data_IF_255137661443
#
_entry.id   IF_255137661443
#
_cell.length_a   1.000
_cell.length_b   1.000
_cell.length_c   1.000
_cell.angle_alpha   90.00
_cell.angle_beta   90.00
_cell.angle_gamma   90.00
#
_symmetry.space_group_name_H-M   'P 1'
#
loop_
_entity.id
_entity.type
_entity.pdbx_description
1 polymer ?
#
# COMPACT_ATOMS: atom_id res chain seq x y z
N UNK A 1 13.97 2.56 12.80
CA UNK A 1 12.67 1.90 14.12
C UNK A 1 11.96 1.10 13.67
N UNK A 2 11.17 1.42 12.71
CA UNK A 2 10.26 0.42 12.18
C UNK A 2 10.16 -0.43 11.89
N UNK A 3 11.23 -0.65 11.23
CA UNK A 3 11.86 -2.27 10.35
C UNK A 3 12.04 -3.13 11.62
N UNK A 4 12.71 -2.58 12.81
CA UNK A 4 12.97 -4.18 13.39
C UNK A 4 11.47 -4.29 14.48
N UNK A 5 11.04 -3.52 14.65
CA UNK A 5 9.31 -3.98 14.64
C UNK A 5 8.52 -4.48 14.30
N UNK A 6 8.85 -4.23 12.73
CA UNK A 6 7.85 -5.20 11.79
C UNK A 6 7.88 -7.00 12.08
N UNK A 7 9.17 -7.34 12.54
CA UNK A 7 9.22 -8.65 12.46
C UNK A 7 8.69 -9.04 14.00
N UNK A 8 8.44 -8.62 14.88
CA UNK A 8 7.65 -8.09 16.12
C UNK A 8 6.24 -7.80 16.79
N UNK A 9 5.53 -8.50 15.35
CA UNK A 9 4.16 -8.37 14.99
C UNK A 9 3.47 -6.68 14.85
N UNK A 10 4.35 -5.96 13.94
CA UNK A 10 4.33 -4.33 13.78
C UNK A 10 4.01 -3.60 15.21
N UNK A 11 4.93 -3.45 16.32
CA UNK A 11 4.65 -3.10 16.97
C UNK A 11 4.41 -1.52 17.03
N UNK A 12 5.88 -1.37 16.22
CA UNK A 12 6.46 -0.19 16.31
C UNK A 12 5.26 1.24 15.34
N UNK A 13 4.31 0.16 14.50
CA UNK A 13 2.84 0.84 13.67
C UNK A 13 2.11 0.98 14.70
N UNK A 14 1.71 0.18 15.52
CA UNK A 14 0.78 0.66 16.72
C UNK A 14 1.14 1.45 17.46
N UNK A 15 2.49 1.52 17.81
CA UNK A 15 2.52 2.79 18.90
C UNK A 15 2.78 4.32 17.81
N UNK A 16 3.42 4.62 16.58
CA UNK A 16 3.21 5.19 16.09
C UNK A 16 2.09 6.02 15.54
N UNK A 17 1.19 5.38 15.19
CA UNK A 17 -0.24 5.46 14.79
C UNK A 17 -0.83 5.89 16.10
N UNK A 18 -1.09 5.38 17.39
CA UNK A 18 -1.77 5.96 18.44
C UNK A 18 -0.84 7.13 19.16
N UNK A 19 0.50 7.33 18.97
CA UNK A 19 0.80 8.87 19.25
C UNK A 19 0.51 10.10 17.90
N UNK A 20 0.84 10.02 16.74
CA UNK A 20 0.48 10.62 15.51
C UNK A 20 -1.63 11.23 15.82
N UNK A 21 -2.06 9.96 15.66
CA UNK A 21 -3.46 10.03 14.99
C UNK A 21 -3.56 10.05 13.95
N UNK A 22 -2.86 10.18 12.63
CA UNK A 22 -3.29 10.15 11.59
C UNK A 22 -4.55 9.84 10.86
N UNK A 23 -4.82 11.21 10.38
CA UNK A 23 -6.14 10.84 9.35
C UNK A 23 -6.29 10.27 8.54
N UNK A 24 -4.95 9.60 7.73
CA UNK A 24 -5.15 9.22 6.50
C UNK A 24 -3.72 8.66 6.78
N UNK A 25 -3.34 7.15 5.89
CA UNK A 25 -2.12 7.22 5.81
C UNK A 25 -1.30 6.12 4.70
N UNK A 26 -0.16 6.11 4.11
CA UNK A 26 0.32 5.57 3.16
C UNK A 26 1.60 5.06 3.64
N UNK A 27 1.30 3.54 3.33
CA UNK A 27 2.64 2.93 3.78
C UNK A 27 3.39 1.84 2.42
N UNK A 28 4.56 2.11 2.62
CA UNK A 28 5.02 1.57 1.71
C UNK A 28 6.15 0.44 1.70
N UNK A 29 6.24 -0.19 1.13
CA UNK A 29 6.89 -1.62 1.35
C UNK A 29 7.44 -2.29 0.08
N UNK A 30 8.17 -3.51 0.35
CA UNK A 30 8.69 -4.32 -0.98
C UNK A 30 7.98 -5.29 -0.54
N UNK A 31 7.01 -5.35 -1.82
CA UNK A 31 6.15 -6.52 -2.04
C UNK A 31 6.53 -7.43 -3.15
N UNK A 32 5.83 -8.70 -2.86
CA UNK A 32 6.79 -10.20 -3.59
C UNK A 32 6.18 -9.82 -5.28
N UNK A 33 7.39 -9.74 -5.59
CA UNK A 33 7.09 -10.51 -6.99
C UNK A 33 6.78 -11.50 -7.46
N UNK A 34 5.58 -12.24 -7.83
CA UNK A 34 5.58 -14.04 -7.88
C UNK A 34 5.52 -14.77 -9.23
N UNK A 35 5.70 -13.70 -10.38
CA UNK A 35 5.61 -13.70 -11.97
C UNK A 35 6.78 -14.82 -11.91
N UNK A 36 7.61 -14.66 -11.54
CA UNK A 36 8.73 -15.98 -11.77
C UNK A 36 8.72 -17.53 -11.33
N UNK A 37 7.75 -17.54 -10.60
CA UNK A 37 7.21 -18.70 -10.00
C UNK A 37 6.07 -19.03 -10.07
N UNK A 38 5.04 -18.25 -10.98
CA UNK A 38 3.71 -18.71 -11.39
C UNK A 38 3.38 -18.44 -13.14
N UNK A 39 2.21 -19.17 -13.35
CA UNK A 39 1.58 -18.35 -14.28
C UNK A 39 0.95 -17.51 -14.40
N UNK A 40 1.04 -16.30 -16.08
CA UNK A 40 0.29 -14.98 -15.49
C UNK A 40 -1.28 -14.68 -14.92
N UNK A 41 -1.41 -15.90 -15.17
CA UNK A 41 -3.02 -16.52 -14.38
C UNK A 41 -3.34 -16.60 -13.09
N UNK A 42 -1.95 -16.94 -12.52
CA UNK A 42 -1.78 -17.25 -11.19
C UNK A 42 -1.32 -16.31 -10.17
N UNK A 43 -0.18 -15.13 -11.41
CA UNK A 43 0.57 -14.31 -10.82
C UNK A 43 -0.43 -13.16 -9.95
N UNK A 44 0.29 -12.96 -8.68
CA UNK A 44 -0.37 -11.39 -8.09
C UNK A 44 0.63 -10.31 -8.15
N UNK A 45 1.56 -10.30 -8.87
CA UNK A 45 2.22 -9.10 -8.90
C UNK A 45 3.89 -9.46 -9.52
N UNK A 46 4.24 -8.79 -10.61
CA UNK A 46 5.25 -8.88 -11.60
C UNK A 46 6.01 -7.72 -11.66
N UNK A 47 7.40 -8.38 -11.39
CA UNK A 47 8.33 -7.12 -11.93
C UNK A 47 8.08 -6.29 -12.92
N UNK A 48 8.43 -4.97 -13.32
CA UNK A 48 8.26 -3.97 -14.75
C UNK A 48 6.45 -3.96 -15.31
N UNK A 49 6.03 -4.43 -13.68
CA UNK A 49 4.24 -4.30 -14.29
C UNK A 49 3.75 -3.05 -13.21
N UNK A 50 4.85 -1.44 -12.85
CA UNK A 50 4.80 -0.46 -12.11
C UNK A 50 4.22 -0.71 -10.68
N UNK A 51 4.40 0.14 -9.84
CA UNK A 51 3.45 -0.19 -8.83
C UNK A 51 2.17 -1.17 -8.02
N UNK A 52 2.89 -1.79 -6.84
CA UNK A 52 1.73 -2.25 -6.65
C UNK A 52 0.48 -1.77 -5.50
N UNK A 53 -0.91 -1.76 -5.71
CA UNK A 53 -2.00 -1.31 -4.99
C UNK A 53 -2.32 -2.37 -4.63
N UNK A 54 -2.02 -2.39 -2.84
CA UNK A 54 -2.62 -3.59 -2.10
C UNK A 54 -3.57 -3.52 -1.91
N UNK A 55 -5.05 -4.47 -2.37
CA UNK A 55 -6.56 -4.44 -2.70
C UNK A 55 -6.84 -5.00 -0.81
N UNK A 56 -5.81 -6.34 -0.31
CA UNK A 56 -6.47 -6.58 0.34
C UNK A 56 -4.89 -7.81 1.15
N UNK A 57 -4.67 -8.28 2.50
CA UNK A 57 -3.54 -8.76 2.79
C UNK A 57 -4.12 -9.28 3.87
N UNK A 58 -3.70 -10.64 4.18
CA UNK A 58 -4.15 -11.30 5.66
C UNK A 58 -4.41 -10.16 7.13
N UNK A 59 -4.50 -9.00 6.94
CA UNK A 59 -4.22 -8.39 7.97
C UNK A 59 -5.39 -7.42 7.85
N UNK A 60 -5.54 -6.74 6.87
CA UNK A 60 -6.36 -5.77 6.00
C UNK A 60 -6.41 -5.74 4.77
N UNK A 61 -7.83 -5.07 4.76
CA UNK A 61 -8.48 -5.03 3.69
C UNK A 61 -8.53 -3.25 3.12
N UNK A 62 -7.82 -2.96 2.10
CA UNK A 62 -8.17 -1.48 1.82
C UNK A 62 -9.49 -0.68 1.42
N UNK A 63 -9.77 0.30 1.93
CA UNK A 63 -10.60 1.18 1.87
C UNK A 63 -10.95 1.78 0.47
N UNK A 64 -11.52 1.07 0.15
CA UNK A 64 -12.31 1.20 -1.28
C UNK A 64 -12.60 2.45 -2.26
N UNK A 65 -12.79 3.61 -1.16
CA UNK A 65 -12.64 4.72 -1.67
C UNK A 65 -11.28 5.53 -2.12
N UNK A 66 -10.50 4.39 -1.41
CA UNK A 66 -9.12 4.90 -1.17
C UNK A 66 -8.12 4.18 -2.75
N UNK A 67 -8.99 3.22 -2.92
CA UNK A 67 -8.11 2.19 -4.02
C UNK A 67 -9.19 2.82 -5.04
N UNK A 68 -10.03 3.32 -5.15
CA UNK A 68 -10.49 3.73 -6.29
C UNK A 68 -9.66 5.63 -6.96
N UNK A 69 -9.70 6.20 -6.04
CA UNK A 69 -9.31 7.19 -5.91
C UNK A 69 -7.35 7.36 -6.59
N UNK A 70 -6.57 5.57 -6.33
CA UNK A 70 -5.46 5.52 -6.48
C UNK A 70 -5.65 4.79 -7.93
N UNK A 71 -6.69 4.39 -8.50
CA UNK A 71 -6.77 3.77 -9.75
C UNK A 71 -6.86 4.92 -10.56
N UNK A 72 -8.07 5.87 -10.21
CA UNK A 72 -8.29 7.31 -10.91
C UNK A 72 -7.01 7.82 -11.39
N UNK A 73 -5.77 8.05 -10.38
CA UNK A 73 -4.71 8.75 -10.81
C UNK A 73 -3.87 7.99 -11.10
N UNK A 74 -3.74 6.67 -11.48
CA UNK A 74 -2.93 5.48 -12.40
C UNK A 74 -3.53 5.65 -13.92
N UNK A 75 -4.62 5.94 -14.03
CA UNK A 75 -5.42 5.91 -15.46
C UNK A 75 -5.42 7.55 -15.72
N UNK A 76 -5.80 8.45 -15.36
CA UNK A 76 -5.56 9.72 -15.71
C UNK A 76 -4.23 10.32 -15.97
N UNK A 77 -3.31 9.51 -14.97
CA UNK A 77 -1.79 10.41 -14.97
C UNK A 77 -0.88 9.70 -15.92
N UNK A 78 -1.43 8.39 -16.35
CA UNK A 78 -0.29 7.41 -16.78
C UNK A 78 0.44 6.64 -16.24
N UNK A 79 0.40 6.33 -14.87
CA UNK A 79 1.16 5.92 -13.90
C UNK A 79 0.67 4.38 -13.89
N UNK A 80 1.49 3.77 -14.57
CA UNK A 80 1.75 2.53 -14.22
C UNK A 80 1.54 1.60 -12.94
N UNK A 81 0.21 0.80 -12.71
CA UNK A 81 0.43 0.40 -11.36
C UNK A 81 -0.54 -1.60 -11.65
N UNK A 82 -0.52 -2.27 -10.83
CA UNK A 82 -1.55 -3.32 -11.23
C UNK A 82 -1.71 -3.49 -9.42
N UNK A 83 -3.00 -4.72 -9.13
CA UNK A 83 -3.40 -4.46 -8.31
C UNK A 83 -2.56 -6.11 -7.73
N UNK A 84 -2.50 -5.94 -6.36
CA UNK A 84 -2.57 -6.86 -5.39
C UNK A 84 -2.99 -7.67 -4.01
N UNK A 85 -3.79 -8.46 -4.23
CA UNK A 85 -4.35 -9.60 -2.96
C UNK A 85 -3.36 -10.41 -2.93
N UNK A 86 -3.22 -10.79 -1.37
CA UNK A 86 -2.29 -11.70 -0.93
C UNK A 86 -2.72 -12.07 0.35
N UNK A 87 -3.44 -13.42 0.18
CA UNK A 87 -3.70 -14.74 1.11
C UNK A 87 -2.61 -14.86 2.41
N UNK A 88 -1.40 -14.58 2.24
CA UNK A 88 -0.30 -14.76 3.05
C UNK A 88 0.55 -13.23 3.57
N UNK A 89 0.67 -13.35 4.58
CA UNK A 89 1.38 -12.10 4.57
C UNK A 89 0.43 -11.11 5.76
N UNK A 90 1.59 -9.79 6.41
CA UNK A 90 0.72 -8.79 6.94
C UNK A 90 1.57 -7.73 6.78
N UNK A 91 0.81 -6.25 6.77
CA UNK A 91 1.61 -4.88 6.70
C UNK A 91 1.63 -4.26 7.63
N UNK A 92 2.38 -3.42 7.85
CA UNK A 92 2.53 -2.15 8.47
C UNK A 92 0.33 -1.24 8.81
N UNK A 93 -0.15 -0.92 7.52
CA UNK A 93 -1.54 -1.07 7.32
C UNK A 93 -2.53 -2.15 8.59
N UNK A 94 -2.33 -3.29 8.45
CA UNK A 94 -2.95 -3.80 9.86
C UNK A 94 -3.67 -3.64 10.69
N UNK A 95 -2.13 -2.54 11.25
CA UNK A 95 -2.21 -1.80 12.39
C UNK A 95 -2.67 -0.58 12.68
N UNK A 96 -2.49 0.38 11.34
CA UNK A 96 -2.72 1.93 11.13
C UNK A 96 -4.16 1.96 10.86
N UNK A 97 -4.51 0.70 10.02
CA UNK A 97 -5.84 0.99 9.54
C UNK A 97 -7.10 1.08 10.92
N UNK A 98 -6.42 0.00 12.07
CA UNK A 98 -7.21 -0.26 13.47
C UNK A 98 -6.89 1.09 14.36
N UNK A 99 -6.66 2.48 13.98
CA UNK A 99 -6.25 3.16 15.50
C UNK A 99 -7.13 4.07 14.93
N UNK A 100 -7.19 4.43 16.46
CA UNK A 100 -8.39 6.20 16.79
C UNK A 100 -9.30 5.50 15.77
N UNK A 101 -10.09 6.21 15.74
CA UNK A 101 -11.60 6.08 14.48
C UNK A 101 -11.69 5.33 13.25
N UNK A 102 -10.46 4.82 13.20
CA UNK A 102 -9.82 3.34 12.14
C UNK A 102 -10.03 4.50 10.61
N UNK A 103 -8.48 4.58 10.57
CA UNK A 103 -7.76 5.43 9.20
C UNK A 103 -7.98 4.77 7.87
N UNK A 104 -8.09 5.41 6.91
CA UNK A 104 -8.02 4.75 5.70
C UNK A 104 -6.76 4.76 5.48
N UNK A 105 -6.09 3.42 5.00
CA UNK A 105 -4.85 3.28 4.81
C UNK A 105 -4.45 2.70 3.10
N UNK A 106 -3.44 3.62 2.63
CA UNK A 106 -3.34 2.78 1.45
C UNK A 106 -1.66 2.15 1.60
N UNK A 107 -1.94 1.34 0.93
CA UNK A 107 -0.23 0.24 0.89
C UNK A 107 -0.14 0.17 -0.85
N UNK A 108 1.05 1.02 -0.79
CA UNK A 108 1.82 0.68 -2.19
C UNK A 108 3.09 0.10 -2.40
N UNK A 109 3.19 -0.76 -2.91
CA UNK A 109 4.03 -2.29 -2.90
C UNK A 109 5.27 -1.80 -4.23
N UNK A 110 6.48 -1.70 -3.74
CA UNK A 110 7.25 -2.08 -4.89
C UNK A 110 7.40 -3.77 -5.18
N UNK A 111 7.55 -4.04 -6.32
CA UNK A 111 7.82 -5.37 -7.01
C UNK A 111 8.92 -5.95 -6.39
N UNK A 112 9.38 -6.59 -6.04
CA UNK A 112 10.71 -6.84 -5.60
C UNK A 112 10.73 -8.94 -5.17
N UNK A 113 11.39 -9.31 -5.51
CA UNK A 113 12.21 -10.96 -6.04
C UNK A 113 13.03 -10.98 -4.80
N UNK A 114 13.20 -11.98 -4.36
CA UNK A 114 13.70 -13.02 -2.46
C UNK A 114 13.13 -11.58 -1.78
N UNK A 115 12.00 -11.23 -1.35
CA UNK A 115 12.22 -10.81 -0.19
C UNK A 115 11.84 -11.28 1.35
N UNK A 116 12.34 -10.57 2.15
CA UNK A 116 12.76 -11.17 3.25
C UNK A 116 14.30 -12.02 3.22
N UNK A 117 15.02 -12.05 2.07
CA UNK A 117 16.17 -12.79 2.55
C UNK A 117 17.61 -11.67 2.44
N UNK A 118 18.89 -12.09 2.00
CA UNK A 118 19.84 -11.23 2.37
C UNK A 118 19.84 -9.94 1.57
N UNK A 119 19.15 -9.95 0.42
CA UNK A 119 19.07 -8.92 -0.63
C UNK A 119 17.90 -9.43 -1.32
N UNK A 120 17.30 -8.16 -1.67
CA UNK A 120 16.33 -8.30 -2.71
C UNK A 120 16.49 -7.49 -4.06
N UNK A 121 15.82 -7.32 -4.37
CA UNK A 121 15.66 -6.47 -6.09
C UNK A 121 14.85 -6.38 -7.18
N UNK A 122 14.70 -5.04 -7.25
CA UNK A 122 13.06 -4.24 -8.02
C UNK A 122 13.80 -4.11 -9.20
N UNK A 123 12.79 -3.71 -10.28
CA UNK A 123 13.32 -2.63 -11.23
C UNK A 123 12.96 -1.17 -10.72
N UNK A 124 13.88 -0.35 -11.34
CA UNK A 124 13.77 0.76 -10.84
C UNK A 124 12.26 2.26 -11.68
N UNK A 125 12.08 1.14 -12.79
CA UNK A 125 10.71 1.97 -13.39
C UNK A 125 9.61 1.69 -12.35
N UNK A 126 9.66 0.20 -11.86
CA UNK A 126 8.70 0.16 -10.64
C UNK A 126 8.57 0.96 -9.44
N UNK A 127 9.98 1.25 -8.40
CA UNK A 127 10.18 2.30 -7.87
C UNK A 127 10.03 4.24 -8.31
N UNK A 128 9.53 4.27 -9.39
CA UNK A 128 9.76 5.22 -10.05
C UNK A 128 7.74 5.33 -10.28
N UNK A 129 7.68 4.77 -10.42
CA UNK A 129 5.50 4.39 -10.54
C UNK A 129 5.32 4.52 -9.16
N UNK A 130 5.75 3.74 -8.21
CA UNK A 130 5.52 3.93 -6.96
C UNK A 130 5.75 5.28 -6.36
N UNK A 131 6.87 6.39 -6.69
CA UNK A 131 7.38 7.25 -5.95
C UNK A 131 6.25 8.34 -6.64
N UNK A 132 5.99 7.92 -7.85
CA UNK A 132 4.82 9.10 -8.79
C UNK A 132 3.27 8.89 -8.45
N UNK A 133 3.16 7.76 -7.86
CA UNK A 133 1.81 7.65 -7.66
C UNK A 133 1.82 8.04 -6.28
N UNK A 134 2.39 7.94 -5.35
CA UNK A 134 2.16 8.66 -3.71
C UNK A 134 2.14 9.87 -4.31
N UNK A 135 2.92 10.71 -4.78
CA UNK A 135 2.90 12.07 -5.42
C UNK A 135 1.90 12.85 -5.61
N UNK A 136 1.22 11.86 -6.28
CA UNK A 136 0.10 12.51 -6.73
C UNK A 136 -1.21 12.09 -6.31
N UNK A 137 -1.25 11.20 -5.50
CA UNK A 137 -1.85 10.72 -4.25
C UNK A 137 -1.78 12.12 -3.25
N UNK A 138 -0.74 12.26 -2.30
CA UNK A 138 -0.76 13.88 -2.13
C UNK A 138 -1.35 14.73 -2.61
N UNK A 139 -0.87 15.27 -3.54
CA UNK A 139 -0.78 16.17 -3.97
C UNK A 139 -2.62 16.54 -4.56
N UNK A 140 -3.45 15.78 -4.71
CA UNK A 140 -4.46 15.55 -4.78
C UNK A 140 -5.75 15.18 -4.05
N UNK A 141 -4.90 15.02 -2.57
CA UNK A 141 -5.51 15.26 -0.72
C UNK A 141 -6.19 16.92 -0.75
N UNK A 142 -7.00 16.97 -0.86
CA UNK A 142 -8.34 18.20 0.17
C UNK A 142 -8.80 17.77 0.90
N UNK A 143 -9.26 18.57 1.46
CA UNK A 143 -10.34 18.66 2.38
C UNK A 143 -11.64 17.70 2.58
N UNK A 144 -11.88 17.91 1.33
CA UNK A 144 -13.68 17.11 0.91
C UNK A 144 -13.08 15.90 0.72
N UNK A 145 -12.16 15.64 0.12
CA UNK A 145 -11.56 14.24 -0.50
C UNK A 145 -10.81 13.42 0.77
N UNK A 146 -10.33 14.03 1.90
CA UNK A 146 -10.14 13.59 3.21
C UNK A 146 -10.83 13.26 3.80
N UNK A 147 -12.12 14.15 3.93
CA UNK A 147 -13.24 13.83 4.69
C UNK A 147 -14.31 12.68 4.13
N UNK A 148 -14.32 12.41 2.43
CA UNK A 148 -14.90 11.60 1.57
C UNK A 148 -14.07 10.19 1.86
N UNK A 149 -12.92 9.93 1.80
CA UNK A 149 -11.96 8.68 2.79
C UNK A 149 -12.20 8.51 3.83
N UNK A 150 -12.75 9.37 5.26
CA UNK A 150 -13.14 8.74 6.20
C UNK A 150 -14.23 8.26 6.46
N UNK A 151 -15.30 8.61 5.07
CA UNK A 151 -16.74 8.03 5.54
C UNK A 151 -17.64 9.44 6.23
N UNK A 152 -17.05 10.57 6.05
CA UNK A 152 -17.84 11.37 7.26
C UNK A 152 -18.46 11.93 6.23
N UNK A 153 -18.79 11.73 4.62
CA UNK A 153 -20.29 12.14 3.92
C UNK A 153 -21.23 11.60 4.04
N UNK A 154 -21.03 10.14 5.09
CA UNK A 154 -22.58 9.56 5.28
C UNK A 154 -23.01 9.63 6.35
N UNK A 155 -23.02 10.48 6.90
CA UNK A 155 -23.68 11.12 8.05
C UNK A 155 -24.50 12.35 8.35
#
# INVERSE_FOLDING_TARGET
ASDVYKRQGMRGATVTSAQVQPDLAIVFEGSPADDFYYSPEKSQGGMHKGVQIRCMDKSYITNPAFLEYAHELGDTMGITYQDAVRRGGSTNAGKISLAGKAVPTLVLGIPSRYVHSHYNFCAIEDVESTVRMAVEVIKGLNEERIKHLMHQDIM
#
